data_IF_548315152508
#
_entry.id   IF_548315152508
#
_cell.length_a   1.000
_cell.length_b   1.000
_cell.length_c   1.000
_cell.angle_alpha   90.00
_cell.angle_beta   90.00
_cell.angle_gamma   90.00
#
_symmetry.space_group_name_H-M   'P 1'
#
loop_
_entity.id
_entity.type
_entity.pdbx_description
1 polymer ?
#
# COMPACT_ATOMS: atom_id res chain seq x y z
N UNK A 1 7.68 -3.21 -36.62
CA UNK A 1 8.24 -2.09 -35.70
C UNK A 1 7.13 -1.02 -34.94
N UNK A 2 5.95 -1.04 -35.30
CA UNK A 2 5.10 -0.38 -34.66
C UNK A 2 4.36 -0.85 -33.42
N UNK A 3 4.68 -2.37 -33.35
CA UNK A 3 4.16 -2.76 -32.35
C UNK A 3 4.69 -2.22 -30.68
N UNK A 4 6.26 -1.92 -30.64
CA UNK A 4 6.51 -1.49 -29.45
C UNK A 4 6.57 -0.15 -29.49
N UNK A 5 5.68 0.78 -29.90
CA UNK A 5 5.36 1.78 -29.37
C UNK A 5 4.22 2.10 -28.65
N UNK A 6 3.27 1.23 -29.38
CA UNK A 6 2.10 1.54 -28.66
C UNK A 6 2.05 0.66 -27.65
N UNK A 7 2.60 -0.81 -27.53
CA UNK A 7 2.92 -1.39 -26.00
C UNK A 7 3.91 -0.17 -24.76
N UNK A 8 4.48 0.69 -25.55
CA UNK A 8 5.20 1.68 -24.53
C UNK A 8 4.65 2.74 -24.23
N UNK A 9 3.31 2.92 -25.28
CA UNK A 9 2.38 4.35 -24.64
C UNK A 9 1.39 3.83 -23.93
N UNK A 10 0.91 2.25 -23.97
CA UNK A 10 -0.08 1.80 -23.15
C UNK A 10 0.71 1.37 -21.36
N UNK A 11 1.71 1.18 -21.51
CA UNK A 11 2.75 1.25 -19.97
C UNK A 11 2.74 2.22 -19.38
N UNK A 12 2.87 3.30 -19.91
CA UNK A 12 3.14 4.87 -19.52
C UNK A 12 1.43 5.17 -18.72
N UNK A 13 0.67 4.92 -20.09
CA UNK A 13 -0.95 5.22 -19.13
C UNK A 13 -0.93 4.11 -18.20
N UNK A 14 -0.63 2.73 -18.10
CA UNK A 14 -1.17 2.30 -16.91
C UNK A 14 -0.35 2.44 -15.52
N UNK A 15 0.96 3.15 -15.55
CA UNK A 15 1.49 3.71 -14.76
C UNK A 15 0.77 5.07 -14.15
N UNK A 16 0.30 5.79 -14.98
CA UNK A 16 -0.18 7.59 -14.65
C UNK A 16 -1.63 6.96 -14.25
N UNK A 17 -2.50 5.58 -14.40
CA UNK A 17 -3.92 5.27 -13.72
C UNK A 17 -3.36 4.80 -12.07
N UNK A 18 -1.98 3.45 -12.27
CA UNK A 18 -2.00 3.91 -11.11
C UNK A 18 -1.67 4.70 -10.24
N UNK A 19 -0.94 5.25 -10.44
CA UNK A 19 -0.09 6.81 -9.75
C UNK A 19 -1.25 7.20 -9.07
N UNK A 20 -2.45 7.65 -9.72
CA UNK A 20 -3.79 8.44 -9.28
C UNK A 20 -4.45 7.76 -8.46
N UNK A 21 -4.95 6.48 -8.57
CA UNK A 21 -5.51 5.44 -7.55
C UNK A 21 -4.80 5.02 -6.63
N UNK A 22 -3.52 4.92 -6.87
CA UNK A 22 -2.62 4.37 -5.72
C UNK A 22 -2.58 5.40 -4.62
N UNK A 23 -2.47 6.46 -5.07
CA UNK A 23 -2.41 7.82 -4.72
C UNK A 23 -3.55 8.63 -3.54
N UNK A 24 -4.72 8.28 -4.47
CA UNK A 24 -6.08 8.37 -3.95
C UNK A 24 -7.01 7.67 -3.32
N UNK A 25 -6.90 6.23 -3.17
CA UNK A 25 -7.58 5.23 -2.63
C UNK A 25 -7.94 5.18 -1.50
N UNK A 26 -7.54 5.88 -0.76
CA UNK A 26 -7.88 6.10 0.96
C UNK A 26 -8.53 7.63 0.95
N UNK A 27 -8.62 8.36 -0.05
CA UNK A 27 -9.60 9.92 -0.33
C UNK A 27 -10.69 9.36 0.56
N UNK A 28 -11.45 8.89 0.42
CA UNK A 28 -13.11 8.46 0.23
C UNK A 28 -13.12 8.18 1.60
N UNK A 29 -12.41 7.66 2.25
CA UNK A 29 -12.82 7.07 3.43
C UNK A 29 -11.97 8.24 4.84
N UNK A 30 -11.11 9.33 4.24
CA UNK A 30 -11.16 10.56 4.96
C UNK A 30 -12.42 11.06 5.90
N UNK A 31 -13.46 11.28 5.57
CA UNK A 31 -14.65 12.04 5.65
C UNK A 31 -15.57 11.25 6.69
N UNK A 32 -15.16 9.99 6.82
CA UNK A 32 -16.28 8.96 7.36
C UNK A 32 -15.59 8.60 8.76
N UNK A 33 -16.00 7.64 10.14
CA UNK A 33 -15.33 7.32 10.60
C UNK A 33 -14.85 5.83 10.82
N UNK A 34 -13.90 5.52 10.71
CA UNK A 34 -13.36 4.14 10.46
C UNK A 34 -13.16 3.20 11.81
N UNK A 35 -13.30 3.69 12.57
CA UNK A 35 -12.84 3.16 13.88
C UNK A 35 -11.33 2.41 14.44
N UNK A 36 -11.50 1.34 14.82
CA UNK A 36 -10.87 0.89 15.03
C UNK A 36 -9.11 0.07 13.55
N UNK A 37 -10.42 0.26 12.46
CA UNK A 37 -10.21 -0.10 10.98
C UNK A 37 -9.85 -1.59 10.51
N UNK A 38 -10.37 -2.39 12.06
CA UNK A 38 -10.68 -3.52 11.72
C UNK A 38 -11.47 -4.53 10.32
N UNK A 39 -12.78 -4.00 10.88
CA UNK A 39 -14.20 -4.47 10.10
C UNK A 39 -13.79 -3.60 8.13
N UNK A 40 -13.09 -1.92 8.41
CA UNK A 40 -13.08 -1.49 6.78
C UNK A 40 -11.97 -2.53 5.99
N UNK A 41 -10.74 -2.86 6.84
CA UNK A 41 -9.53 -3.63 6.20
C UNK A 41 -10.42 -4.78 5.64
N UNK A 42 -11.08 -5.54 6.18
CA UNK A 42 -12.06 -7.10 5.70
C UNK A 42 -12.79 -6.70 4.34
N UNK A 43 -13.81 -5.30 4.86
CA UNK A 43 -14.80 -4.61 3.62
C UNK A 43 -13.42 -4.11 2.11
N UNK A 44 -12.51 -3.76 2.64
CA UNK A 44 -11.64 -3.56 1.39
C UNK A 44 -11.08 -4.77 0.93
N UNK A 45 -10.44 -5.43 1.48
CA UNK A 45 -10.08 -6.74 0.74
C UNK A 45 -11.09 -7.41 -0.21
N UNK A 46 -12.54 -7.76 0.88
CA UNK A 46 -13.42 -8.15 0.10
C UNK A 46 -13.81 -7.32 -1.44
N UNK A 47 -13.76 -6.44 -1.77
CA UNK A 47 -13.65 -5.35 -2.72
C UNK A 47 -12.22 -5.62 -3.78
N UNK A 48 -11.42 -5.89 -2.93
CA UNK A 48 -10.05 -6.34 -4.07
C UNK A 48 -9.97 -7.88 -4.84
N UNK A 49 -10.64 -8.38 -3.43
CA UNK A 49 -11.10 -10.14 -4.32
C UNK A 49 -11.98 -9.95 -5.94
N UNK A 50 -13.18 -8.97 -5.47
CA UNK A 50 -14.56 -9.20 -6.27
C UNK A 50 -13.91 -8.72 -7.52
N UNK A 51 -12.72 -7.49 -7.65
CA UNK A 51 -11.77 -7.01 -9.09
C UNK A 51 -11.23 -8.36 -8.91
N UNK A 52 -10.45 -9.10 -8.52
CA UNK A 52 -9.84 -10.49 -8.99
C UNK A 52 -10.30 -11.34 -9.86
N UNK A 53 -11.42 -11.84 -9.08
CA UNK A 53 -12.64 -12.34 -9.77
C UNK A 53 -12.88 -12.25 -11.15
N UNK A 54 -13.04 -10.77 -11.71
CA UNK A 54 -13.67 -10.14 -12.43
C UNK A 54 -12.24 -10.44 -13.64
N UNK A 55 -11.10 -9.98 -12.99
CA UNK A 55 -9.35 -9.89 -14.02
C UNK A 55 -9.47 -11.84 -14.14
N UNK A 56 -9.75 -12.53 -13.27
CA UNK A 56 -9.67 -14.03 -13.38
C UNK A 56 -10.19 -14.11 -14.12
N UNK A 57 -11.60 -14.08 -14.39
CA UNK A 57 -12.47 -14.16 -15.95
C UNK A 57 -12.28 -14.15 -16.78
N UNK A 58 -11.67 -12.80 -17.09
CA UNK A 58 -11.40 -12.06 -18.49
C UNK A 58 -10.01 -13.01 -19.08
N UNK A 59 -9.41 -13.16 -17.65
CA UNK A 59 -8.18 -13.88 -18.17
C UNK A 59 -8.45 -15.57 -18.65
N UNK A 60 -9.23 -15.85 -18.72
CA UNK A 60 -9.82 -16.87 -19.14
C UNK A 60 -9.19 -18.10 -17.78
N UNK A 61 -9.04 -17.75 -16.13
CA UNK A 61 -9.19 -18.36 -15.49
C UNK A 61 -7.47 -19.19 -15.42
N UNK A 62 -6.31 -18.40 -15.37
CA UNK A 62 -4.80 -18.58 -15.63
C UNK A 62 -4.67 -19.63 -14.46
N UNK A 63 -4.17 -20.35 -14.30
CA UNK A 63 -3.37 -21.70 -13.39
C UNK A 63 -2.77 -20.67 -12.17
N UNK A 64 -3.85 -20.76 -11.24
CA UNK A 64 -3.47 -20.93 -9.59
C UNK A 64 -2.32 -21.03 -9.44
N UNK A 65 -1.63 -20.54 -8.79
CA UNK A 65 -0.65 -20.72 -8.00
C UNK A 65 -0.53 -20.29 -6.35
N UNK A 66 -0.54 -21.09 -5.80
CA UNK A 66 -0.85 -21.27 -4.21
C UNK A 66 0.18 -20.37 -3.36
N UNK A 67 1.34 -20.50 -3.58
CA UNK A 67 2.45 -19.49 -3.43
C UNK A 67 2.66 -18.11 -3.50
N UNK A 68 1.48 -17.32 -4.78
CA UNK A 68 1.49 -16.50 -4.60
C UNK A 68 0.45 -15.60 -3.67
N UNK A 69 -0.20 -16.40 -2.98
CA UNK A 69 -1.39 -16.09 -1.83
C UNK A 69 -0.35 -15.55 -0.69
N UNK A 70 0.92 -15.99 -0.37
CA UNK A 70 1.81 -15.70 0.33
C UNK A 70 1.97 -14.19 0.47
N UNK A 71 2.16 -13.63 -0.75
CA UNK A 71 2.33 -11.98 -0.85
C UNK A 71 1.50 -11.40 -0.27
N UNK A 72 -0.31 -11.79 -0.78
CA UNK A 72 -1.13 -11.27 -0.19
C UNK A 72 -1.60 -11.54 0.97
N UNK A 73 -0.93 -12.24 1.61
CA UNK A 73 -0.97 -12.30 3.54
C UNK A 73 -0.03 -11.31 3.81
N UNK A 74 1.21 -11.22 3.50
CA UNK A 74 1.89 -9.71 3.67
C UNK A 74 1.43 -8.63 3.32
N UNK A 75 0.97 -8.40 2.19
CA UNK A 75 0.05 -7.49 2.59
C UNK A 75 -0.67 -6.97 3.33
N UNK A 76 -1.70 -8.09 3.20
CA UNK A 76 -2.96 -7.93 4.26
C UNK A 76 -2.35 -7.32 5.65
N UNK A 77 -1.01 -8.14 5.97
CA UNK A 77 -0.79 -7.91 7.80
C UNK A 77 -0.17 -6.26 7.51
N UNK A 78 0.22 -6.28 6.36
CA UNK A 78 0.64 -4.68 6.27
C UNK A 78 -0.36 -3.50 6.69
N UNK A 79 -1.26 -3.95 5.43
CA UNK A 79 -2.83 -2.99 5.48
C UNK A 79 -3.22 -3.27 7.06
N UNK A 80 -3.54 -3.77 7.34
CA UNK A 80 -4.39 -3.76 8.69
C UNK A 80 -3.71 -2.23 9.49
N UNK A 81 -3.05 -1.86 9.54
CA UNK A 81 -2.28 -0.83 10.45
C UNK A 81 -2.36 0.72 9.40
N UNK A 82 -3.06 0.23 8.31
CA UNK A 82 -3.53 1.27 7.52
C UNK A 82 -4.49 2.98 7.92
N UNK A 83 -5.30 2.08 9.28
CA UNK A 83 -6.53 2.91 9.59
C UNK A 83 -5.26 3.94 11.49
N UNK A 84 -4.85 3.26 11.64
CA UNK A 84 -4.22 3.42 12.86
C UNK A 84 -2.99 4.76 12.25
N UNK A 85 -2.56 4.04 10.77
CA UNK A 85 -1.58 5.26 10.33
C UNK A 85 -2.46 6.50 10.51
N UNK A 86 -3.55 6.52 9.11
CA UNK A 86 -3.95 7.71 8.74
C UNK A 86 -4.41 8.96 9.81
N UNK A 87 -4.99 7.54 11.25
CA UNK A 87 -5.23 8.90 12.54
C UNK A 87 -4.25 8.92 13.43
N UNK A 88 -3.20 8.74 12.93
CA UNK A 88 -1.38 8.80 13.76
C UNK A 88 -0.76 10.23 12.96
N UNK A 89 -0.66 9.73 12.00
CA UNK A 89 0.21 10.65 10.95
C UNK A 89 -0.65 11.75 9.95
N UNK A 90 -1.37 11.21 9.69
CA UNK A 90 -2.15 11.55 8.54
C UNK A 90 -2.09 10.85 7.06
N UNK A 91 -2.84 11.01 6.00
CA UNK A 91 -2.83 10.05 4.79
C UNK A 91 -1.45 10.73 3.59
N UNK A 92 -1.33 11.85 3.98
CA UNK A 92 -0.43 12.46 3.12
C UNK A 92 1.30 11.88 3.42
N UNK A 93 0.83 12.28 4.71
CA UNK A 93 2.50 11.99 5.11
C UNK A 93 2.41 10.77 5.40
N UNK A 94 1.27 9.27 6.03
CA UNK A 94 0.89 8.10 5.80
C UNK A 94 1.77 7.51 4.38
N UNK A 95 0.41 7.70 3.42
CA UNK A 95 1.47 7.49 1.97
C UNK A 95 3.05 8.07 1.53
N UNK A 96 3.68 8.91 1.92
CA UNK A 96 4.69 8.41 1.29
C UNK A 96 5.83 8.22 2.47
N UNK A 97 5.96 7.94 4.11
CA UNK A 97 6.58 7.34 5.00
C UNK A 97 6.47 5.59 4.01
N UNK A 98 4.86 4.81 4.39
CA UNK A 98 4.92 4.04 3.69
C UNK A 98 5.39 3.54 2.21
N UNK A 99 5.29 4.26 1.43
CA UNK A 99 5.57 4.10 0.19
C UNK A 99 7.21 4.58 -0.16
N UNK A 100 7.66 5.27 0.62
CA UNK A 100 9.08 5.33 0.17
C UNK A 100 9.74 3.84 1.46
N UNK A 101 9.70 3.27 1.63
CA UNK A 101 9.58 1.84 2.36
C UNK A 101 9.23 0.87 2.15
N UNK A 102 8.30 1.08 1.46
CA UNK A 102 7.76 -0.03 -0.06
C UNK A 102 8.79 -0.03 -1.24
N UNK A 103 9.48 0.98 -1.88
CA UNK A 103 10.24 1.40 -3.02
C UNK A 103 11.45 0.73 -2.50
N UNK A 104 12.22 1.31 -1.45
CA UNK A 104 13.19 0.74 -0.93
C UNK A 104 13.50 -0.72 -0.52
N UNK A 105 12.17 -1.43 0.09
CA UNK A 105 12.01 -3.15 0.56
C UNK A 105 12.05 -3.54 -1.52
N UNK A 106 10.79 -3.24 -2.32
CA UNK A 106 11.18 -4.05 -3.19
C UNK A 106 12.94 -3.55 -4.18
N UNK A 107 13.22 -2.62 -4.05
CA UNK A 107 14.43 -2.23 -4.82
C UNK A 107 15.69 -3.52 -4.05
N UNK A 108 15.70 -3.36 -3.00
CA UNK A 108 16.64 -4.49 -1.97
C UNK A 108 16.49 -6.11 -2.41
N UNK A 109 14.98 -6.33 -2.76
CA UNK A 109 14.81 -7.61 -2.68
C UNK A 109 15.00 -8.08 -4.59
N UNK A 110 14.47 -7.39 -5.17
CA UNK A 110 15.12 -7.60 -6.68
C UNK A 110 16.76 -7.64 -6.64
N UNK A 111 17.48 -6.42 -6.02
CA UNK A 111 18.68 -6.11 -6.21
C UNK A 111 19.83 -7.31 -5.87
N UNK A 112 19.62 -8.05 -4.47
CA UNK A 112 20.19 -8.77 -3.53
C UNK A 112 19.67 -10.09 -3.66
N UNK A 113 18.72 -10.44 -4.28
CA UNK A 113 18.02 -11.87 -3.95
C UNK A 113 17.77 -12.44 -3.51
N UNK A 114 17.36 -11.61 -2.16
CA UNK A 114 16.91 -12.53 -0.86
C UNK A 114 15.94 -13.56 -0.95
N UNK A 115 15.87 -14.33 -0.49
CA UNK A 115 14.63 -15.81 -0.35
C UNK A 115 14.73 -16.74 -1.41
N UNK A 116 15.94 -16.83 -2.24
CA UNK A 116 16.27 -17.41 -2.85
C UNK A 116 15.76 -17.14 -5.00
N UNK A 117 15.77 -15.31 -4.66
CA UNK A 117 15.54 -14.70 -6.24
C UNK A 117 16.68 -14.57 -6.42
N UNK A 118 16.45 -14.33 -7.89
CA UNK A 118 17.70 -14.30 -8.73
C UNK A 118 18.20 -12.87 -8.45
N UNK A 119 18.91 -12.53 -7.94
CA UNK A 119 19.42 -11.19 -8.17
C UNK A 119 19.68 -10.49 -9.25
N UNK A 120 19.20 -9.37 -9.53
CA UNK A 120 19.14 -8.15 -10.49
C UNK A 120 20.12 -7.54 -10.83
N UNK A 121 21.40 -8.26 -11.90
CA UNK A 121 22.69 -7.53 -12.32
C UNK A 121 22.35 -6.20 -12.87
N UNK A 122 22.82 -5.17 -12.39
CA UNK A 122 22.96 -3.90 -13.24
C UNK A 122 23.76 -3.31 -13.94
N UNK A 123 24.23 -2.58 -15.24
CA UNK A 123 25.01 -2.19 -16.19
C UNK A 123 26.19 -1.17 -15.39
N UNK A 124 25.91 -0.74 -14.58
CA UNK A 124 26.37 0.45 -13.59
C UNK A 124 26.02 0.31 -12.36
N UNK A 125 26.48 -0.72 -10.83
CA UNK A 125 25.89 -0.83 -10.07
C UNK A 125 26.42 0.39 -8.77
N UNK A 126 27.17 0.92 -9.29
CA UNK A 126 27.77 2.65 -8.46
C UNK A 126 26.46 3.36 -8.48
N UNK A 127 25.84 4.21 -9.56
CA UNK A 127 24.84 4.48 -10.03
C UNK A 127 23.90 4.13 -9.32
N UNK A 128 23.33 2.66 -9.54
CA UNK A 128 22.14 2.26 -9.00
C UNK A 128 21.93 2.22 -7.28
N UNK A 129 23.75 2.02 -6.61
CA UNK A 129 23.63 2.29 -4.93
C UNK A 129 23.60 3.85 -4.49
N UNK A 130 23.92 4.94 -5.57
CA UNK A 130 23.80 6.09 -5.53
C UNK A 130 22.50 6.16 -5.45
N UNK A 131 21.41 5.74 -6.23
CA UNK A 131 20.19 6.26 -6.27
C UNK A 131 19.18 5.36 -5.45
N UNK A 132 19.76 3.94 -4.98
CA UNK A 132 18.94 3.70 -3.56
C UNK A 132 19.50 4.51 -2.24
N UNK A 133 20.38 5.07 -2.19
CA UNK A 133 21.04 5.60 -1.10
C UNK A 133 20.44 6.98 -0.97
N UNK A 134 20.12 7.79 -2.24
CA UNK A 134 19.22 8.94 -2.18
C UNK A 134 17.66 8.82 -1.81
N UNK A 135 17.20 7.17 -2.28
CA UNK A 135 15.83 6.99 -1.75
C UNK A 135 15.50 6.72 -0.19
N UNK A 136 16.70 6.54 0.40
CA UNK A 136 16.99 6.07 2.03
C UNK A 136 16.85 7.77 2.54
N UNK A 137 17.58 8.50 2.03
CA UNK A 137 17.88 9.83 2.29
C UNK A 137 16.60 10.33 2.49
N UNK A 138 15.85 10.70 1.51
CA UNK A 138 14.22 11.28 1.30
C UNK A 138 13.25 10.09 2.26
N UNK A 139 13.41 8.50 2.20
CA UNK A 139 12.50 8.52 3.46
C UNK A 139 12.15 8.84 4.57
N UNK A 140 13.89 9.10 5.22
CA UNK A 140 14.33 10.04 6.57
C UNK A 140 13.43 11.22 6.89
N UNK A 141 14.18 12.58 5.50
CA UNK A 141 13.10 13.43 5.47
C UNK A 141 11.67 13.25 5.74
N UNK A 142 11.26 12.70 5.38
CA UNK A 142 9.59 12.24 5.31
C UNK A 142 9.84 12.45 6.69
N UNK A 143 10.00 11.59 7.43
CA UNK A 143 9.96 11.05 8.60
C UNK A 143 10.19 12.58 9.95
N UNK A 144 10.74 13.13 9.43
CA UNK A 144 10.42 15.19 9.98
C UNK A 144 9.64 15.58 10.08
N UNK A 145 8.90 15.01 8.52
CA UNK A 145 7.38 16.44 8.71
C UNK A 145 6.53 15.89 9.14
N UNK A 146 6.17 17.42 9.91
CA UNK A 146 4.78 17.23 10.92
C UNK A 146 3.50 17.49 9.86
N UNK A 147 2.55 16.22 10.50
CA UNK A 147 0.94 16.76 10.04
C UNK A 147 0.37 17.15 11.26
N UNK A 148 -0.32 17.75 10.88
CA UNK A 148 -1.25 18.47 12.16
C UNK A 148 -2.70 17.53 11.65
N UNK A 149 -2.84 16.81 12.68
CA UNK A 149 -4.71 15.82 12.80
C UNK A 149 -4.99 16.55 14.42
N UNK A 150 -6.37 16.70 13.87
CA UNK A 150 -7.54 17.00 14.59
C UNK A 150 -7.12 15.81 16.18
N UNK A 151 -6.86 16.44 16.94
CA UNK A 151 -7.24 15.70 18.14
C UNK A 151 -8.80 15.06 18.44
N UNK A 152 -8.98 13.94 17.90
CA UNK A 152 -10.73 14.07 18.55
C UNK A 152 -10.46 13.42 19.71
N UNK A 153 -9.95 14.21 20.90
CA UNK A 153 -9.75 13.57 21.72
C UNK A 153 -11.58 12.79 22.43
N UNK A 154 -11.36 11.56 22.72
CA UNK A 154 -12.84 10.95 23.32
C UNK A 154 -13.23 11.94 24.01
N UNK A 155 -14.33 13.13 23.83
CA UNK A 155 -14.91 13.89 25.23
C UNK A 155 -16.02 12.67 25.97
N UNK A 156 -15.44 12.64 27.16
CA UNK A 156 -15.90 12.05 27.96
C UNK A 156 -17.48 12.45 28.40
N UNK A 157 -17.21 14.02 28.25
CA UNK A 157 -18.59 14.89 28.02
C UNK A 157 -19.90 14.86 27.43
N UNK A 158 -20.29 14.09 27.40
CA UNK A 158 -21.94 14.34 27.07
C UNK A 158 -22.45 12.97 28.05
N UNK A 159 -22.89 13.58 29.04
CA UNK A 159 -23.86 12.71 29.67
C UNK A 159 -25.34 12.65 28.95
N UNK A 160 -25.83 11.88 28.56
CA UNK A 160 -26.83 11.73 27.47
C UNK A 160 -27.99 12.15 28.79
N UNK A 161 -28.48 12.99 28.16
CA UNK A 161 -29.77 13.76 28.49
C UNK A 161 -31.55 12.65 28.17
N UNK A 162 -31.36 11.66 27.59
CA UNK A 162 -32.24 11.03 27.28
C UNK A 162 -31.64 9.36 27.80
N UNK A 163 -32.58 8.44 28.87
CA UNK A 163 -32.76 8.03 29.21
C UNK A 163 -33.37 7.13 28.69
N UNK A 164 -33.40 5.98 27.72
CA UNK A 164 -33.82 4.99 26.98
C UNK A 164 -32.78 3.87 27.51
N UNK A 165 -33.99 3.22 28.67
CA UNK A 165 -33.81 1.90 28.87
C UNK A 165 -33.75 1.13 27.68
N UNK A 166 -32.63 0.52 26.96
CA UNK A 166 -32.14 -0.80 26.31
C UNK A 166 -30.29 -1.53 26.82
N UNK A 167 -30.92 -2.56 27.70
CA UNK A 167 -29.94 -3.23 27.93
C UNK A 167 -28.75 -3.34 26.93
N UNK A 168 -27.63 -3.03 27.05
CA UNK A 168 -26.44 -3.78 26.98
C UNK A 168 -25.11 -3.18 26.91
N UNK A 169 -24.00 -3.31 27.80
CA UNK A 169 -22.55 -3.00 27.44
C UNK A 169 -22.15 -1.83 27.06
N UNK A 170 -21.69 -0.72 28.01
CA UNK A 170 -21.04 0.78 27.99
C UNK A 170 -20.18 -0.11 26.91
N UNK A 171 -19.89 0.04 25.47
CA UNK A 171 -19.27 0.00 24.13
C UNK A 171 -18.19 1.21 24.08
N UNK A 172 -17.00 1.44 24.72
CA UNK A 172 -16.56 2.73 24.62
C UNK A 172 -15.92 3.11 23.45
N UNK A 173 -17.01 4.25 22.94
CA UNK A 173 -16.88 4.59 21.27
C UNK A 173 -15.29 4.72 20.62
N UNK A 174 -14.27 4.66 21.67
CA UNK A 174 -12.52 5.53 20.84
C UNK A 174 -12.44 4.12 20.63
N UNK A 175 -11.33 4.24 19.45
CA UNK A 175 -10.67 3.68 19.41
C UNK A 175 -9.31 3.72 20.06
N UNK A 176 -8.59 2.41 20.07
CA UNK A 176 -7.50 2.73 21.15
C UNK A 176 -6.29 3.69 20.51
N UNK A 177 -6.12 4.02 19.55
CA UNK A 177 -5.37 5.04 18.53
C UNK A 177 -5.93 6.38 19.20
N UNK A 178 -7.05 6.36 19.38
CA UNK A 178 -7.83 7.83 19.92
C UNK A 178 -7.18 8.00 21.47
N UNK A 179 -7.21 6.81 22.14
CA UNK A 179 -6.41 7.24 23.63
C UNK A 179 -4.67 7.57 23.60
N UNK A 180 -4.52 7.47 22.74
CA UNK A 180 -2.71 7.48 22.41
C UNK A 180 -2.18 9.34 22.96
N UNK A 181 -1.14 9.54 23.70
CA UNK A 181 -1.07 10.91 24.22
C UNK A 181 -0.23 11.60 22.70
N UNK A 182 -0.14 12.69 22.39
CA UNK A 182 0.66 13.25 20.90
C UNK A 182 1.69 12.61 20.49
N UNK A 183 2.77 12.63 21.58
CA UNK A 183 3.88 11.92 21.38
C UNK A 183 3.92 10.39 21.10
N UNK A 184 3.16 10.13 21.48
CA UNK A 184 2.87 8.26 21.16
C UNK A 184 2.26 8.32 19.59
N UNK A 185 1.47 8.97 19.55
CA UNK A 185 0.43 9.47 18.24
C UNK A 185 1.79 9.06 17.11
N UNK A 186 2.58 10.01 16.95
CA UNK A 186 3.59 10.20 16.21
C UNK A 186 4.83 8.98 15.84
N UNK A 187 5.03 8.68 16.94
CA UNK A 187 5.59 7.18 17.13
C UNK A 187 5.43 6.09 16.72
N UNK A 188 4.03 6.19 16.94
CA UNK A 188 3.19 4.96 16.68
C UNK A 188 2.46 4.68 14.86
N UNK A 189 2.75 6.10 15.07
CA UNK A 189 2.01 5.90 13.15
C UNK A 189 3.18 6.12 12.43
N UNK A 190 4.47 6.50 12.61
CA UNK A 190 5.74 6.46 11.76
C UNK A 190 6.14 4.61 12.13
N UNK A 191 6.10 4.65 12.52
CA UNK A 191 6.52 3.10 12.96
C UNK A 191 5.78 1.70 12.29
N UNK A 192 4.11 2.02 12.68
CA UNK A 192 3.18 1.11 11.72
C UNK A 192 3.79 1.30 10.52
N UNK A 193 4.16 2.81 9.74
CA UNK A 193 4.16 3.19 8.58
C UNK A 193 5.25 2.52 7.53
N UNK A 194 6.51 2.55 8.33
CA UNK A 194 7.90 1.91 8.46
C UNK A 194 7.08 0.32 7.97
N UNK A 195 6.39 -0.23 9.02
CA UNK A 195 6.29 -1.87 8.96
C UNK A 195 5.71 -2.28 7.87
N UNK A 196 4.60 -1.09 7.72
CA UNK A 196 3.40 -1.57 6.17
C UNK A 196 4.37 -1.59 5.54
N UNK A 197 5.35 -0.55 5.13
CA UNK A 197 5.91 -0.02 3.81
C UNK A 197 6.92 -1.34 3.82
N UNK A 198 7.69 -1.73 4.50
CA UNK A 198 8.33 -3.16 4.47
C UNK A 198 7.38 -4.22 3.82
N UNK A 199 6.23 -4.59 4.22
CA UNK A 199 5.90 -5.44 4.19
C UNK A 199 5.14 -5.30 2.61
N UNK A 200 4.51 -3.91 2.24
CA UNK A 200 4.24 -3.86 1.11
C UNK A 200 5.08 -3.93 -0.17
N UNK A 201 6.75 -3.75 0.32
CA UNK A 201 7.68 -4.26 -0.70
C UNK A 201 8.19 -5.50 -1.11
N UNK A 202 7.88 -6.70 0.36
CA UNK A 202 8.13 -7.77 -0.04
C UNK A 202 6.77 -8.38 -1.17
N UNK A 203 5.80 -7.71 -1.07
CA UNK A 203 4.93 -8.15 -1.13
C UNK A 203 4.68 -9.32 -2.82
N UNK A 204 5.54 -8.46 -4.07
CA UNK A 204 5.65 -9.16 -4.55
C UNK A 204 6.57 -10.43 -5.00
N UNK A 205 7.40 -10.31 -3.84
CA UNK A 205 8.58 -11.20 -4.11
C UNK A 205 8.17 -13.05 -4.08
N UNK A 206 6.99 -13.40 -3.86
CA UNK A 206 6.70 -14.79 -3.82
C UNK A 206 5.90 -14.77 -5.60
N UNK A 207 5.90 -13.94 -6.06
CA UNK A 207 5.80 -13.74 -7.58
C UNK A 207 6.96 -14.17 -8.27
N UNK A 208 7.65 -12.99 -7.77
CA UNK A 208 9.17 -12.95 -8.53
C UNK A 208 10.00 -14.57 -8.25
N UNK A 209 9.74 -14.66 -7.35
CA UNK A 209 10.39 -16.72 -7.02
C UNK A 209 9.74 -17.64 -8.26
N UNK A 210 8.28 -17.32 -8.21
CA UNK A 210 8.08 -18.13 -9.21
C UNK A 210 8.20 -18.10 -10.63
N UNK A 211 8.03 -16.50 -11.16
CA UNK A 211 8.61 -16.45 -12.69
C UNK A 211 10.13 -16.77 -12.46
N UNK A 212 11.23 -16.42 -11.47
CA UNK A 212 12.46 -16.79 -11.99
C UNK A 212 12.56 -18.64 -11.88
N UNK A 213 12.05 -19.06 -11.04
CA UNK A 213 11.78 -20.43 -11.43
C UNK A 213 11.74 -21.47 -12.18
N UNK A 214 10.63 -20.68 -13.15
CA UNK A 214 9.71 -21.33 -14.11
C UNK A 214 10.92 -21.51 -15.23
N UNK A 215 11.31 -20.33 -15.20
CA UNK A 215 12.48 -20.69 -16.69
C UNK A 215 13.56 -22.07 -16.34
N UNK A 216 13.76 -22.56 -15.33
CA UNK A 216 14.22 -23.44 -14.91
C UNK A 216 13.37 -25.05 -15.33
N UNK A 217 13.87 -25.57 -15.79
CA UNK A 217 12.93 -26.99 -16.73
C UNK A 217 12.83 -27.85 -15.15
N UNK A 218 13.64 -27.91 -14.10
CA UNK A 218 13.46 -29.00 -13.33
C UNK A 218 13.25 -28.45 -11.86
N UNK A 219 12.46 -27.38 -11.92
CA UNK A 219 11.98 -26.82 -11.21
C UNK A 219 9.96 -27.16 -11.23
N UNK A 220 9.42 -27.17 -10.05
CA UNK A 220 8.15 -27.73 -9.52
C UNK A 220 7.05 -26.48 -10.02
N UNK A 221 7.80 -25.02 -11.18
CA UNK A 221 6.98 -23.96 -11.07
C UNK A 221 7.32 -23.75 -12.82
N UNK A 222 8.10 -24.99 -13.33
CA UNK A 222 8.56 -25.24 -14.75
C UNK A 222 7.30 -24.74 -15.69
N UNK A 223 7.79 -23.65 -16.49
CA UNK A 223 6.03 -23.40 -17.71
C UNK A 223 5.02 -22.47 -16.51
N UNK A 224 5.49 -21.96 -15.79
CA UNK A 224 4.47 -20.96 -14.87
C UNK A 224 4.87 -19.83 -16.14
N UNK A 225 3.44 -19.02 -15.84
CA UNK A 225 3.16 -17.76 -16.67
C UNK A 225 4.49 -16.61 -16.16
N UNK A 226 4.98 -15.75 -17.32
CA UNK A 226 5.76 -15.12 -16.79
C UNK A 226 4.86 -13.02 -17.06
N UNK A 227 3.60 -13.59 -17.02
CA UNK A 227 2.85 -12.20 -17.49
C UNK A 227 2.14 -11.94 -15.76
N UNK A 228 1.88 -11.28 -15.21
CA UNK A 228 2.26 -10.83 -13.75
C UNK A 228 0.77 -10.72 -13.56
N UNK A 229 -0.16 -10.37 -14.38
CA UNK A 229 -1.87 -10.32 -14.24
C UNK A 229 -2.59 -11.94 -13.61
N UNK A 230 -1.40 -13.12 -14.57
CA UNK A 230 -2.06 -14.38 -13.95
C UNK A 230 -2.06 -14.66 -12.50
N UNK A 231 -1.10 -13.95 -11.74
CA UNK A 231 -0.98 -14.24 -10.61
C UNK A 231 -1.72 -13.35 -9.36
N UNK A 232 -2.77 -12.40 -10.29
CA UNK A 232 -3.67 -11.34 -9.43
C UNK A 232 -4.53 -12.56 -8.78
N UNK A 233 -5.21 -13.27 -8.80
CA UNK A 233 -6.49 -14.13 -8.33
C UNK A 233 -5.45 -14.42 -7.26
N UNK A 234 -4.55 -15.25 -7.56
CA UNK A 234 -3.76 -16.08 -6.52
C UNK A 234 -3.55 -15.16 -5.37
N UNK A 235 -2.93 -13.80 -5.57
CA UNK A 235 -2.38 -12.79 -4.60
C UNK A 235 -3.62 -12.47 -4.16
N UNK A 236 -4.91 -11.73 -4.50
CA UNK A 236 -5.94 -11.41 -3.94
C UNK A 236 -6.53 -12.25 -2.90
N UNK A 237 -6.58 -13.42 -3.68
CA UNK A 237 -7.23 -14.46 -2.85
C UNK A 237 -6.57 -14.84 -1.21
N UNK A 238 -4.99 -14.35 -1.12
CA UNK A 238 -4.02 -14.55 -0.35
C UNK A 238 -4.32 -13.17 0.70
N UNK A 239 -5.04 -12.34 0.01
CA UNK A 239 -5.36 -10.85 0.77
C UNK A 239 -6.60 -10.86 1.48
N UNK A 240 -7.37 -11.65 0.78
CA UNK A 240 -8.98 -11.53 1.80
C UNK A 240 -9.13 -12.61 2.20
N UNK A 241 -8.35 -14.06 2.00
CA UNK A 241 -8.05 -14.88 3.35
C UNK A 241 -7.33 -14.61 4.34
N UNK A 242 -6.51 -13.77 4.52
CA UNK A 242 -5.97 -13.20 5.43
C UNK A 242 -6.24 -12.48 5.97
N UNK A 243 -7.03 -11.45 5.58
CA UNK A 243 -7.99 -10.07 6.00
C UNK A 243 -9.23 -10.85 6.49
N UNK A 244 -9.75 -11.91 6.40
CA UNK A 244 -10.79 -12.76 6.91
C UNK A 244 -10.64 -13.64 8.39
N UNK A 245 -9.36 -14.03 7.96
CA UNK A 245 -8.68 -14.40 9.44
C UNK A 245 -8.61 -13.72 10.45
N UNK A 246 -7.83 -12.37 10.18
CA UNK A 246 -8.05 -11.42 11.42
C UNK A 246 -9.15 -10.74 11.79
N UNK A 247 -10.27 -10.76 10.94
CA UNK A 247 -11.81 -10.48 11.02
C UNK A 247 -12.03 -11.20 12.04
N UNK A 248 -12.22 -12.72 11.73
CA UNK A 248 -12.96 -13.69 13.01
C UNK A 248 -11.61 -13.81 14.10
N UNK A 249 -10.67 -13.39 14.03
CA UNK A 249 -9.69 -13.34 15.34
C UNK A 249 -10.09 -12.21 16.08
N UNK A 250 -10.51 -11.04 15.43
CA UNK A 250 -10.97 -9.86 16.17
C UNK A 250 -12.87 -10.08 16.59
N UNK A 251 -13.55 -10.51 15.93
CA UNK A 251 -14.60 -10.85 16.69
C UNK A 251 -14.84 -11.98 17.54
N UNK A 252 -13.68 -12.84 17.25
CA UNK A 252 -13.53 -13.86 18.76
C UNK A 252 -12.81 -12.94 20.06
N UNK A 253 -12.03 -12.02 19.90
CA UNK A 253 -11.37 -10.82 20.98
C UNK A 253 -12.61 -10.13 21.41
N UNK A 254 -13.41 -10.23 20.52
CA UNK A 254 -14.28 -8.87 20.69
C UNK A 254 -15.65 -9.76 21.56
N UNK A 255 -15.75 -10.72 21.79
CA UNK A 255 -16.42 -11.61 22.17
C UNK A 255 -17.81 -11.46 21.27
N UNK A 256 -17.67 -11.87 19.86
CA UNK A 256 -18.85 -11.19 19.09
C UNK A 256 -19.74 -10.05 19.33
N UNK A 257 -19.54 -8.97 19.71
CA UNK A 257 -19.56 -7.57 20.03
C UNK A 257 -18.94 -6.46 18.93
N UNK A 258 -18.09 -7.12 17.60
CA UNK A 258 -17.31 -6.55 16.80
C UNK A 258 -18.12 -5.00 16.43
N UNK A 259 -16.66 -3.77 16.67
CA UNK A 259 -17.42 -2.43 16.57
C UNK A 259 -17.43 -2.23 14.85
N UNK A 260 -18.84 -1.95 14.56
CA UNK A 260 -18.98 -1.91 13.13
C UNK A 260 -19.24 -0.93 12.63
N UNK A 261 -18.70 0.20 11.76
CA UNK A 261 -18.82 0.86 11.13
C UNK A 261 -19.38 1.10 9.71
N UNK A 262 -21.28 1.17 9.57
CA UNK A 262 -21.84 0.59 8.47
C UNK A 262 -21.17 2.08 7.42
N UNK A 263 -21.50 2.99 7.78
CA UNK A 263 -20.98 4.79 6.89
C UNK A 263 -19.74 4.65 6.33
N UNK A 264 -18.49 3.69 7.03
CA UNK A 264 -17.72 3.67 5.88
C UNK A 264 -17.71 2.04 4.93
N UNK A 265 -18.64 1.54 4.87
CA UNK A 265 -18.72 0.07 3.79
C UNK A 265 -18.60 0.87 2.64
N UNK A 266 -19.32 1.07 2.25
CA UNK A 266 -19.16 2.33 0.80
C UNK A 266 -17.92 2.56 0.53
N UNK A 267 -17.30 3.37 1.42
CA UNK A 267 -15.87 4.13 0.79
C UNK A 267 -15.11 3.29 1.09
N UNK A 268 -14.95 2.54 1.79
CA UNK A 268 -13.85 1.26 2.49
C UNK A 268 -13.84 0.12 0.33
N UNK A 269 -14.99 0.18 0.39
CA UNK A 269 -15.55 -1.26 -0.83
C UNK A 269 -15.27 0.00 -2.30
N UNK A 270 -15.28 1.30 -2.25
CA UNK A 270 -14.31 1.95 -3.15
C UNK A 270 -12.92 2.04 -2.98
N UNK A 271 -12.58 2.48 -2.19
CA UNK A 271 -11.47 2.20 -1.84
C UNK A 271 -10.05 0.81 -2.52
N UNK A 272 -10.81 -0.71 -1.51
CA UNK A 272 -10.26 -1.52 -2.39
C UNK A 272 -10.32 -1.61 -3.50
N UNK A 273 -11.42 -1.10 -4.47
CA UNK A 273 -11.34 -1.34 -6.19
C UNK A 273 -10.46 -0.51 -6.63
N UNK A 274 -10.80 0.58 -5.84
CA UNK A 274 -9.26 1.74 -6.67
C UNK A 274 -7.99 1.06 -6.41
N UNK A 275 -7.62 0.53 -5.40
CA UNK A 275 -5.96 0.04 -5.31
C UNK A 275 -5.88 -1.05 -5.40
N UNK A 276 -7.60 -1.85 -6.19
CA UNK A 276 -6.96 -3.27 -7.19
C UNK A 276 -6.93 -2.90 -8.37
N UNK A 277 -7.73 -2.17 -8.89
CA UNK A 277 -7.88 -1.79 -10.23
C UNK A 277 -5.81 -0.98 -10.27
N UNK A 278 -5.16 -0.21 -9.51
CA UNK A 278 -4.28 0.32 -9.27
C UNK A 278 -3.02 -0.77 -9.29
N UNK A 279 -3.13 -1.71 -8.79
CA UNK A 279 -2.53 -3.01 -9.15
C UNK A 279 -2.15 -3.65 -10.02
N UNK A 280 -3.34 -3.93 -10.87
CA UNK A 280 -3.53 -4.46 -12.19
C UNK A 280 -2.78 -3.76 -13.08
N UNK A 281 -2.60 -2.29 -13.04
CA UNK A 281 -2.53 -1.21 -13.87
C UNK A 281 -0.56 -1.61 -13.90
N UNK A 282 -0.27 -1.05 -12.55
CA UNK A 282 1.02 -1.62 -12.11
C UNK A 282 2.00 -3.02 -13.02
N UNK A 283 0.73 -4.08 -13.05
CA UNK A 283 1.28 -5.36 -13.33
C UNK A 283 1.06 -5.07 -14.99
N UNK A 284 0.30 -4.66 -15.36
CA UNK A 284 0.43 -3.96 -17.01
C UNK A 284 1.65 -3.58 -17.29
N UNK A 285 2.18 -2.16 -16.59
CA UNK A 285 2.68 -1.36 -16.70
C UNK A 285 4.45 -2.34 -16.78
N UNK A 286 4.63 -3.03 -15.53
CA UNK A 286 5.90 -4.10 -16.12
C UNK A 286 5.92 -4.84 -17.14
N UNK A 287 4.71 -5.31 -17.39
CA UNK A 287 4.80 -6.25 -18.65
C UNK A 287 5.23 -5.03 -19.98
N UNK A 288 4.53 -4.02 -20.65
CA UNK A 288 4.81 -2.81 -21.20
C UNK A 288 6.05 -2.25 -20.99
N UNK A 289 6.76 -1.65 -19.84
CA UNK A 289 8.11 -1.07 -19.60
C UNK A 289 9.13 -1.88 -18.96
N UNK A 290 8.83 -2.83 -18.41
CA UNK A 290 10.01 -3.50 -17.76
C UNK A 290 9.49 -3.10 -15.98
N UNK A 291 9.35 -4.10 -15.28
CA UNK A 291 9.65 -3.74 -14.03
C UNK A 291 10.48 -2.27 -13.68
N UNK A 292 11.91 -2.34 -14.19
CA UNK A 292 13.01 -1.77 -13.83
C UNK A 292 12.49 0.12 -14.39
N UNK A 293 11.13 0.23 -15.05
CA UNK A 293 10.72 1.88 -15.43
C UNK A 293 9.58 1.75 -14.69
N UNK A 294 8.34 0.99 -14.57
CA UNK A 294 7.20 1.17 -13.94
C UNK A 294 7.76 1.32 -12.13
N UNK A 295 8.47 0.34 -11.93
CA UNK A 295 8.69 0.60 -10.30
C UNK A 295 8.95 1.82 -9.58
N UNK A 296 10.06 2.18 -9.95
CA UNK A 296 10.30 3.75 -9.44
C UNK A 296 9.28 4.72 -10.26
N UNK A 297 8.44 4.75 -10.54
CA UNK A 297 7.52 5.62 -11.25
C UNK A 297 6.38 5.23 -10.03
N UNK A 298 5.92 4.18 -10.44
CA UNK A 298 4.62 3.80 -9.43
C UNK A 298 4.83 3.55 -8.16
N UNK A 299 6.28 3.84 -7.43
CA UNK A 299 6.45 3.74 -6.36
C UNK A 299 6.56 5.31 -5.67
N UNK A 300 7.12 5.62 -5.93
CA UNK A 300 6.89 7.53 -6.01
C UNK A 300 6.06 8.45 -6.09
N UNK A 301 5.14 8.66 -7.68
CA UNK A 301 4.12 9.22 -7.93
C UNK A 301 2.68 9.01 -7.23
N UNK A 302 2.79 7.50 -5.97
CA UNK A 302 1.30 7.47 -5.28
C UNK A 302 1.36 8.49 -4.04
N UNK A 303 2.50 8.71 -3.35
CA UNK A 303 3.50 9.76 -2.96
C UNK A 303 3.44 11.01 -3.03
N UNK A 304 3.31 11.13 -3.88
CA UNK A 304 3.23 12.75 -4.60
C UNK A 304 1.64 13.42 -4.71
N UNK A 305 0.96 12.45 -5.30
CA UNK A 305 -0.49 12.55 -5.25
C UNK A 305 -1.26 12.40 -3.86
N UNK A 306 -1.02 11.44 -2.77
CA UNK A 306 -1.07 11.93 -1.54
C UNK A 306 -0.65 13.17 -0.86
N UNK A 307 0.66 13.02 -1.14
CA UNK A 307 0.84 15.03 -0.36
C UNK A 307 0.19 15.67 -1.13
N UNK A 308 0.14 16.08 -2.34
CA UNK A 308 -1.53 16.79 -2.90
C UNK A 308 -2.47 16.96 -2.06
N UNK A 309 -3.23 16.09 -1.95
CA UNK A 309 -4.18 15.42 -0.68
C UNK A 309 -3.88 16.04 0.39
N UNK A 310 -3.37 15.52 1.14
CA UNK A 310 -2.81 16.08 2.06
C UNK A 310 -2.40 17.48 2.03
N UNK A 311 -2.06 18.44 1.43
CA UNK A 311 -1.70 19.49 1.08
C UNK A 311 -3.00 20.68 1.20
N UNK A 312 -3.49 19.96 -0.16
CA UNK A 312 -5.00 21.06 -0.41
C UNK A 312 -6.05 20.59 -0.05
N UNK A 313 -6.22 19.37 0.32
CA UNK A 313 -7.57 18.91 0.52
C UNK A 313 -7.84 19.03 2.25
N UNK A 314 -6.95 18.13 2.76
CA UNK A 314 -6.77 17.74 4.17
C UNK A 314 -6.64 18.95 5.23
N UNK A 315 -5.25 19.71 3.86
CA UNK A 315 -4.60 20.41 5.11
C UNK A 315 -3.68 20.10 6.79
N UNK A 316 -3.66 18.88 6.14
CA UNK A 316 -2.81 17.97 7.10
C UNK A 316 -1.47 18.45 7.34
N UNK A 317 -0.55 18.53 6.34
CA UNK A 317 0.81 19.03 5.96
C UNK A 317 0.76 21.14 5.82
N UNK A 318 0.86 20.90 6.68
CA UNK A 318 0.89 23.17 6.35
C UNK A 318 2.48 23.71 7.54
N UNK A 319 2.57 25.18 6.83
CA UNK A 319 4.16 25.47 7.03
C UNK A 319 5.00 25.50 6.25
N UNK A 320 5.73 26.56 6.09
CA UNK A 320 6.71 26.56 5.11
C UNK A 320 8.16 25.59 5.53
N UNK A 321 8.13 25.44 6.42
CA UNK A 321 9.46 24.04 7.00
C UNK A 321 8.85 23.19 6.26
N UNK A 322 7.57 22.46 6.68
CA UNK A 322 7.24 21.42 6.09
C UNK A 322 7.12 21.17 4.54
N UNK A 323 6.75 22.72 4.10
CA UNK A 323 6.83 22.42 2.32
C UNK A 323 8.04 22.18 2.08
N UNK A 324 9.05 22.81 2.35
CA UNK A 324 10.69 23.20 2.08
C UNK A 324 10.95 21.82 2.42
N UNK A 325 10.79 21.09 3.11
CA UNK A 325 11.29 19.71 3.59
C UNK A 325 10.90 18.66 2.27
N UNK A 326 9.27 18.55 2.15
CA UNK A 326 8.81 18.08 0.95
C UNK A 326 9.26 17.72 -0.67
N UNK A 327 9.33 19.40 -0.64
CA UNK A 327 10.03 20.14 -2.08
C UNK A 327 11.39 18.82 -2.24
N UNK A 328 11.93 19.46 -1.53
CA UNK A 328 13.75 19.03 -1.18
C UNK A 328 13.46 17.26 -1.05
N UNK A 329 12.55 16.71 0.01
CA UNK A 329 12.30 15.01 -0.05
C UNK A 329 12.36 14.63 -1.69
N UNK A 330 10.92 15.21 -2.56
CA UNK A 330 10.37 14.76 -3.89
C UNK A 330 11.80 15.49 -4.72
N UNK A 331 12.43 16.37 -4.48
CA UNK A 331 13.73 16.46 -5.66
C UNK A 331 14.73 15.10 -5.49
N UNK A 332 14.81 14.80 -4.10
CA UNK A 332 15.78 14.06 -3.86
C UNK A 332 15.38 12.22 -4.61
N UNK A 333 14.07 12.11 -3.79
CA UNK A 333 13.35 10.84 -4.78
C UNK A 333 13.76 10.19 -5.87
N UNK A 334 13.17 11.95 -6.86
CA UNK A 334 13.32 12.15 -8.14
C UNK A 334 14.69 11.90 -8.71
N UNK A 335 15.43 12.43 -8.46
CA UNK A 335 16.89 11.82 -8.92
C UNK A 335 17.36 10.60 -8.37
N UNK A 336 17.06 9.82 -7.22
CA UNK A 336 17.44 8.92 -6.89
C UNK A 336 16.86 7.66 -8.11
N UNK A 337 15.52 7.58 -8.02
CA UNK A 337 14.24 7.11 -9.15
C UNK A 337 15.26 7.46 -9.92
N UNK A 338 15.80 7.96 -10.87
CA UNK A 338 16.40 8.54 -12.38
C UNK A 338 17.66 7.76 -11.74
N UNK A 339 18.40 7.99 -11.01
CA UNK A 339 19.63 7.49 -10.78
C UNK A 339 19.41 5.54 -11.03
N UNK A 340 18.91 4.93 -10.03
CA UNK A 340 18.51 3.71 -10.67
C UNK A 340 18.20 3.11 -11.43
N UNK A 341 17.19 3.95 -12.40
CA UNK A 341 16.44 3.48 -13.98
C UNK A 341 17.82 3.53 -14.98
N UNK A 342 18.44 5.01 -14.67
CA UNK A 342 19.64 4.83 -15.92
C UNK A 342 20.99 3.95 -15.68
N UNK A 343 21.02 3.66 -14.35
CA UNK A 343 21.88 2.48 -13.64
C UNK A 343 21.73 1.22 -14.50
N UNK A 344 20.87 0.79 -15.32
CA UNK A 344 20.14 -0.73 -15.94
C UNK A 344 20.63 0.12 -17.68
N UNK A 345 20.94 1.63 -17.86
CA UNK A 345 20.89 1.65 -19.54
C UNK A 345 22.61 1.69 -19.33
#
# INVERSE_FOLDING_TARGET
MSNNGADLTFGYISCFVAILLFGSNFVPLKKFDTGDGMFLQWVLCAAIWLVALVVNLILHCPKFWPFAMLGGCIWATGNIAVVPIIKTIGLGLGILIWGSFNALTGWASSRFGWFGLDAEEVSNPLLNYIGAGLSVVSAFIFLFIKSEIPNNTCSMDTTPLITEHVINTTQDPCSWVDKLSTVHHRIVGCSLAVISGVLYGSTFVPIIYIKDHSKRNDSIYAGASQYDLDYVFAHFSGIFLTSTVYFLAYCIAMKNSPKLYPEAVLPGFLSGVLWAIATCCWFIANHSLSAVVSFPIITAGPGFIAAMWGIFMFKEIKGLQNYLLMILAFCIILTGALCTAFSKI
#
